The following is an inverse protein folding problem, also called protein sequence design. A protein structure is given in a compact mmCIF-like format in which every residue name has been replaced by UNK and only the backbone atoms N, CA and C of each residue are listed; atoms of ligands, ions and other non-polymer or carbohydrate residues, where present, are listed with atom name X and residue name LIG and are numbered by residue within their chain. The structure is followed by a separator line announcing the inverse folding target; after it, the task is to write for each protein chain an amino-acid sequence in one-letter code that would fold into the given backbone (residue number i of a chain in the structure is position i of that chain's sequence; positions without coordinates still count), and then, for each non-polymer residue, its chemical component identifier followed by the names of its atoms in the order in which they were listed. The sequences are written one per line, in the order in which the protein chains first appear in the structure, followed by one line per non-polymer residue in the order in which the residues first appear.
data_IF_362201114020
#
_entry.id   IF_362201114020
#
_cell.length_a   1.000
_cell.length_b   1.000
_cell.length_c   1.000
_cell.angle_alpha   90.00
_cell.angle_beta   90.00
_cell.angle_gamma   90.00
#
_symmetry.space_group_name_H-M   'P 1'
#
loop_
_entity.id
_entity.type
_entity.pdbx_description
1 polymer ?
#
# COMPACT_ATOMS: atom_id res chain seq x y z
N UNK A 1 -8.76 -6.67 13.41
CA UNK A 1 -8.70 -6.10 12.18
C UNK A 1 -7.27 -4.90 11.90
N UNK A 2 -7.92 -4.14 12.56
CA UNK A 2 -6.28 -2.86 12.54
C UNK A 2 -5.08 -3.77 12.67
N UNK A 3 -4.37 -4.76 13.17
CA UNK A 3 -3.66 -5.54 13.62
C UNK A 3 -2.85 -5.85 12.05
N UNK A 4 -3.92 -6.51 11.33
CA UNK A 4 -3.73 -7.21 9.95
C UNK A 4 -3.21 -6.11 9.00
N UNK A 5 -4.44 -5.26 9.16
CA UNK A 5 -4.19 -4.03 7.93
C UNK A 5 -2.31 -3.89 8.15
N UNK A 6 -2.12 -3.44 9.23
CA UNK A 6 -1.05 -2.90 9.87
C UNK A 6 0.26 -3.90 9.09
N UNK A 7 0.13 -5.12 9.51
CA UNK A 7 0.98 -6.51 9.00
C UNK A 7 0.62 -6.13 7.41
N UNK A 8 -0.25 -6.21 6.98
CA UNK A 8 -0.31 -5.62 5.22
C UNK A 8 0.48 -4.77 4.78
N UNK A 9 0.23 -3.31 5.38
CA UNK A 9 1.35 -1.63 5.13
C UNK A 9 2.60 -2.11 5.41
N UNK A 10 2.69 -2.72 6.26
CA UNK A 10 4.40 -3.16 6.49
C UNK A 10 4.91 -4.04 5.37
N UNK A 11 4.27 -4.81 5.10
CA UNK A 11 4.51 -5.82 3.68
C UNK A 11 4.67 -4.91 2.39
N UNK A 12 3.47 -4.28 2.33
CA UNK A 12 3.56 -3.30 1.31
C UNK A 12 4.66 -2.50 1.02
N UNK A 13 5.17 -1.80 2.08
CA UNK A 13 6.30 -1.02 2.29
C UNK A 13 7.07 -1.25 1.80
N UNK A 14 7.63 -2.64 1.92
CA UNK A 14 8.95 -3.57 1.35
C UNK A 14 8.98 -3.90 0.13
N UNK A 15 7.89 -4.02 -0.46
CA UNK A 15 7.27 -4.53 -1.52
C UNK A 15 7.68 -3.19 -2.19
N UNK A 16 7.07 -2.15 -1.99
CA UNK A 16 6.97 -0.23 -2.65
C UNK A 16 8.67 0.02 -3.17
N UNK A 17 8.91 -0.41 -1.67
CA UNK A 17 10.60 -0.16 -1.25
C UNK A 17 11.88 -0.82 -2.47
N UNK A 18 11.12 -2.44 -2.91
CA UNK A 18 11.89 -3.01 -3.74
C UNK A 18 11.50 -2.40 -5.54
N UNK A 19 9.77 -1.78 -5.62
CA UNK A 19 9.70 -1.30 -6.53
C UNK A 19 10.87 -0.30 -7.01
N UNK A 20 10.67 0.68 -6.21
CA UNK A 20 11.62 1.94 -6.56
C UNK A 20 12.87 1.82 -6.50
N UNK A 21 13.26 0.46 -5.92
CA UNK A 21 14.57 0.05 -6.30
C UNK A 21 15.43 -0.76 -7.62
N UNK A 22 13.97 -0.91 -8.45
CA UNK A 22 14.13 -1.70 -9.46
C UNK A 22 13.98 -0.27 -10.67
N UNK A 23 14.00 0.75 -10.61
CA UNK A 23 13.97 2.04 -11.72
C UNK A 23 13.76 1.64 -12.65
N UNK A 24 12.26 0.82 -12.69
CA UNK A 24 11.55 1.21 -13.69
C UNK A 24 10.00 0.25 -13.30
N UNK A 25 8.91 1.14 -13.39
CA UNK A 25 7.90 0.64 -12.94
C UNK A 25 7.03 -0.25 -13.60
N UNK A 26 8.32 -1.22 -14.13
CA UNK A 26 7.38 -2.43 -14.97
C UNK A 26 7.79 -3.68 -14.54
N UNK A 27 8.72 -3.74 -13.67
CA UNK A 27 8.83 -4.85 -12.67
C UNK A 27 8.07 -5.24 -11.97
N UNK A 28 8.39 -6.97 -11.69
CA UNK A 28 7.31 -7.71 -10.87
C UNK A 28 7.16 -7.30 -9.45
N UNK A 29 7.74 -6.28 -8.63
CA UNK A 29 7.26 -5.84 -7.71
C UNK A 29 6.58 -4.74 -7.52
N UNK A 30 6.62 -4.04 -8.42
CA UNK A 30 5.69 -2.46 -9.01
C UNK A 30 4.14 -3.23 -8.85
N UNK A 31 4.27 -4.54 -9.63
CA UNK A 31 2.76 -4.93 -10.21
C UNK A 31 2.11 -5.59 -8.48
N UNK A 32 3.02 -6.18 -7.97
CA UNK A 32 2.55 -7.34 -6.38
C UNK A 32 2.37 -5.75 -5.50
N UNK A 33 3.05 -4.75 -5.73
CA UNK A 33 2.58 -3.89 -4.54
C UNK A 33 1.68 -3.04 -5.05
N UNK A 34 1.42 -2.41 -6.31
CA UNK A 34 -0.13 -2.41 -6.51
C UNK A 34 -1.06 -3.23 -6.48
N UNK A 35 -1.29 -4.19 -6.29
CA UNK A 35 -2.40 -5.37 -6.24
C UNK A 35 -2.54 -4.97 -4.42
N UNK A 36 -1.56 -5.35 -3.71
CA UNK A 36 -1.20 -5.47 -2.23
C UNK A 36 -1.53 -4.17 -2.18
N UNK A 37 -1.65 -3.11 -2.31
CA UNK A 37 -2.21 -1.50 -2.16
C UNK A 37 -3.64 -1.76 -2.66
N UNK A 38 -4.19 -2.45 -3.10
CA UNK A 38 -5.69 -2.62 -3.48
C UNK A 38 -6.49 -3.13 -2.64
N UNK A 39 -5.67 -4.09 -2.20
CA UNK A 39 -6.40 -5.21 -1.78
C UNK A 39 -6.86 -4.76 0.20
N UNK A 40 -5.60 -3.69 0.41
CA UNK A 40 -5.40 -3.04 1.56
C UNK A 40 -6.24 -1.95 1.57
N UNK A 41 -6.63 -1.24 0.55
CA UNK A 41 -7.99 -0.54 -0.04
C UNK A 41 -9.10 -0.67 0.49
N UNK A 42 -9.37 -1.58 -0.04
CA UNK A 42 -10.42 -2.52 0.25
C UNK A 42 -10.94 -2.99 1.27
N UNK A 43 -9.80 -3.50 2.31
CA UNK A 43 -9.65 -3.91 3.43
C UNK A 43 -9.88 -2.82 4.45
N UNK A 44 -9.26 -1.58 4.21
CA UNK A 44 -9.79 -0.10 4.54
C UNK A 44 -11.13 0.52 4.61
N UNK A 45 -11.66 0.78 3.33
CA UNK A 45 -13.23 0.55 3.13
C UNK A 45 -14.10 -0.11 4.03
N UNK A 46 -13.65 -1.22 4.37
CA UNK A 46 -14.52 -2.25 5.01
C UNK A 46 -14.39 -2.01 5.95
N UNK A 47 -13.86 -0.88 6.67
CA UNK A 47 -13.56 -0.47 8.04
C UNK A 47 -14.75 0.67 8.69
N UNK A 48 -16.04 0.16 9.59
CA UNK A 48 -16.69 0.88 10.23
C UNK A 48 -16.56 2.33 10.89
N UNK A 49 -15.51 1.90 11.53
CA UNK A 49 -14.58 2.99 12.08
C UNK A 49 -13.66 3.82 11.43
N UNK A 50 -14.68 5.32 10.83
CA UNK A 50 -14.21 6.10 10.31
C UNK A 50 -12.91 6.47 10.42
N UNK A 51 -12.24 7.08 12.07
CA UNK A 51 -11.13 7.84 12.84
C UNK A 51 -10.19 6.59 12.12
N UNK A 52 -9.92 5.09 12.33
CA UNK A 52 -9.52 4.19 12.25
C UNK A 52 -9.04 4.45 11.18
N UNK A 53 -9.90 4.25 9.83
CA UNK A 53 -10.02 4.34 8.29
C UNK A 53 -9.14 5.13 8.00
N UNK A 54 -9.34 6.66 8.24
CA UNK A 54 -9.13 7.77 7.87
C UNK A 54 -7.63 7.52 7.98
N UNK A 55 -6.75 6.90 9.23
CA UNK A 55 -5.07 7.15 9.60
C UNK A 55 -4.61 5.98 8.66
N UNK A 56 -5.51 4.88 8.14
CA UNK A 56 -4.81 3.74 7.38
C UNK A 56 -4.78 4.21 6.41
N UNK A 57 -5.80 4.37 5.71
CA UNK A 57 -5.98 5.78 4.19
C UNK A 57 -4.67 6.68 3.89
N UNK A 58 -4.21 7.33 5.05
CA UNK A 58 -2.94 8.24 5.24
C UNK A 58 -1.89 7.51 4.71
N UNK A 59 -1.69 6.29 5.65
CA UNK A 59 -0.37 5.46 5.25
C UNK A 59 -0.59 4.72 3.97
N UNK A 60 -1.55 4.45 3.98
CA UNK A 60 -1.42 4.09 2.31
C UNK A 60 -1.41 4.89 0.81
N UNK A 61 -1.98 6.10 1.04
CA UNK A 61 -1.63 7.25 0.34
C UNK A 61 -0.15 7.49 0.02
N UNK A 62 0.47 7.72 1.32
CA UNK A 62 1.97 7.88 0.80
C UNK A 62 2.72 6.55 -0.02
N UNK A 63 2.29 5.41 0.37
CA UNK A 63 2.85 4.25 -0.22
C UNK A 63 2.13 4.09 -1.77
N UNK A 64 1.22 4.42 -2.26
CA UNK A 64 0.89 4.56 -3.19
C UNK A 64 1.56 5.88 -3.86
N UNK A 65 1.60 7.01 -3.44
CA UNK A 65 2.62 8.60 -3.88
C UNK A 65 3.78 8.00 -4.20
N UNK A 66 4.60 6.81 -3.51
CA UNK A 66 5.76 6.51 -3.95
C UNK A 66 6.00 5.83 -5.31
N UNK A 67 4.92 4.68 -5.38
CA UNK A 67 4.30 4.07 -6.75
C UNK A 67 4.51 5.39 -7.85
N UNK A 68 3.84 6.04 -8.08
CA UNK A 68 3.49 6.91 -8.77
C UNK A 68 4.95 7.82 -9.54
N UNK A 69 5.74 8.03 -8.05
CA UNK A 69 6.68 9.01 -8.58
C UNK A 69 7.52 8.01 -9.48
N UNK A 70 7.48 6.86 -9.60
CA UNK A 70 8.42 5.64 -10.57
C UNK A 70 7.71 5.70 -11.87
N UNK A 71 6.23 5.63 -12.12
CA UNK A 71 6.02 6.11 -13.44
C UNK A 71 6.15 7.10 -14.15
#
# INVERSE_FOLDING_TARGET
METEIRRLLDKAERIVEKCVSCGNSNCDECDEARELLDEIRDKINSIQDKRLSRRLSVMLDDLESKLESIE
#
